data_IF_934614899324
#
_entry.id   IF_934614899324
#
_cell.length_a   1.000
_cell.length_b   1.000
_cell.length_c   1.000
_cell.angle_alpha   90.00
_cell.angle_beta   90.00
_cell.angle_gamma   90.00
#
_symmetry.space_group_name_H-M   'P 1'
#
loop_
_entity.id
_entity.type
_entity.pdbx_description
1 polymer ?
#
# COMPACT_ATOMS: atom_id res chain seq x y z
N UNK A 1 -5.26 4.01 12.52
CA UNK A 1 -4.90 2.42 12.78
C UNK A 1 -4.41 1.62 12.42
N UNK A 2 -4.00 1.70 10.93
CA UNK A 2 -3.11 1.05 9.93
C UNK A 2 -2.36 1.96 9.77
N UNK A 3 -0.63 1.20 9.62
CA UNK A 3 0.56 1.59 9.08
C UNK A 3 1.02 1.18 7.29
N UNK A 4 1.39 1.88 6.90
CA UNK A 4 1.71 1.89 5.36
C UNK A 4 3.14 1.80 5.24
N UNK A 5 3.83 1.05 4.24
CA UNK A 5 5.24 1.27 4.66
C UNK A 5 5.60 0.23 2.90
N UNK A 6 6.27 1.07 2.40
CA UNK A 6 7.07 0.91 0.69
C UNK A 6 8.05 0.60 0.62
N UNK A 7 8.51 -0.68 0.46
CA UNK A 7 10.32 -1.10 0.33
C UNK A 7 10.26 -1.07 -1.44
N UNK A 8 11.15 -0.69 -2.25
CA UNK A 8 11.33 -0.16 -3.84
C UNK A 8 12.60 -0.89 -4.03
N UNK A 9 12.38 -1.48 -5.54
CA UNK A 9 13.97 -1.83 -5.81
C UNK A 9 13.92 -1.49 -7.42
N UNK A 10 14.97 -0.78 -8.04
CA UNK A 10 15.19 -0.24 -9.09
C UNK A 10 15.76 -1.31 -10.00
N UNK A 11 15.23 -2.29 -10.62
CA UNK A 11 15.79 -3.09 -11.71
C UNK A 11 16.44 -3.44 -12.67
N UNK A 12 16.61 -1.60 -12.92
CA UNK A 12 17.81 -1.47 -13.80
C UNK A 12 18.88 -0.78 -13.40
N UNK A 13 19.05 -0.49 -12.33
CA UNK A 13 20.17 0.02 -11.59
C UNK A 13 20.84 -0.81 -10.60
N UNK A 14 20.18 -1.25 -9.94
CA UNK A 14 19.92 -2.24 -8.50
C UNK A 14 19.81 -2.14 -6.92
N UNK A 15 19.26 0.01 -6.92
CA UNK A 15 18.94 1.02 -6.65
C UNK A 15 17.98 0.36 -5.64
N UNK A 16 17.55 0.52 -3.91
CA UNK A 16 16.56 0.11 -3.55
C UNK A 16 16.32 1.27 -2.24
N UNK A 17 15.60 1.16 -2.00
CA UNK A 17 15.11 1.86 -0.72
C UNK A 17 13.66 1.83 -0.12
N UNK A 18 13.11 2.60 0.65
CA UNK A 18 11.85 2.94 1.52
C UNK A 18 11.63 3.83 0.88
N UNK A 19 9.97 3.92 0.33
CA UNK A 19 9.08 4.75 -0.15
C UNK A 19 9.23 5.93 1.10
N UNK A 20 9.38 6.93 0.83
CA UNK A 20 8.80 8.46 1.75
C UNK A 20 7.39 8.42 1.92
N UNK A 21 6.81 8.35 2.97
CA UNK A 21 4.60 8.86 2.59
C UNK A 21 5.08 9.97 2.88
N UNK A 22 3.79 10.90 2.04
CA UNK A 22 3.45 12.31 2.38
C UNK A 22 2.40 12.29 1.94
N UNK A 23 1.37 12.59 3.59
CA UNK A 23 0.00 12.74 3.80
C UNK A 23 -0.82 13.62 2.78
N UNK A 24 -1.90 12.60 2.51
CA UNK A 24 -3.05 13.24 1.47
C UNK A 24 -4.01 13.87 2.45
N UNK A 25 -5.05 12.93 2.35
CA UNK A 25 -6.54 13.16 3.44
C UNK A 25 -6.50 11.99 4.64
N UNK A 26 -7.22 12.38 5.36
CA UNK A 26 -7.00 11.11 6.37
C UNK A 26 -7.51 9.68 5.81
N UNK A 27 -8.09 9.57 4.81
CA UNK A 27 -8.13 8.28 4.04
C UNK A 27 -6.70 8.27 2.94
N UNK A 28 -6.07 9.01 2.95
CA UNK A 28 -5.19 8.63 1.61
C UNK A 28 -4.02 9.33 1.38
N UNK A 29 -3.11 8.22 1.60
CA UNK A 29 -1.33 8.85 1.44
C UNK A 29 -0.86 8.92 -0.19
N UNK A 30 0.22 9.24 -0.19
CA UNK A 30 1.30 9.12 -1.75
C UNK A 30 2.37 8.87 -0.70
N UNK A 31 3.82 8.05 -2.12
CA UNK A 31 4.82 7.45 -1.58
C UNK A 31 5.70 8.20 -2.98
N UNK A 32 6.60 8.95 -2.55
CA UNK A 32 7.79 9.01 -3.56
C UNK A 32 8.97 7.82 -3.42
N UNK A 33 9.80 7.85 -4.12
CA UNK A 33 11.15 6.86 -4.22
C UNK A 33 12.37 7.22 -3.93
N UNK A 34 12.29 8.41 -4.89
CA UNK A 34 13.79 9.04 -5.08
C UNK A 34 13.78 10.43 -4.96
N UNK A 35 12.89 11.31 -5.01
CA UNK A 35 12.74 12.61 -4.73
C UNK A 35 11.07 13.16 -4.64
N UNK A 36 11.12 14.07 -3.99
CA UNK A 36 9.89 14.43 -2.93
C UNK A 36 9.06 15.32 -4.68
N UNK A 37 9.26 15.41 -5.84
CA UNK A 37 8.48 16.11 -6.56
C UNK A 37 8.10 14.63 -7.59
N UNK A 38 8.23 13.30 -7.40
CA UNK A 38 7.86 12.77 -8.10
C UNK A 38 7.45 11.37 -7.14
N UNK A 39 5.89 11.84 -7.14
CA UNK A 39 5.00 10.51 -6.94
C UNK A 39 4.79 9.77 -7.40
N UNK A 40 5.31 8.09 -6.96
CA UNK A 40 5.27 7.04 -7.08
C UNK A 40 3.55 5.83 -7.40
N UNK A 41 3.71 6.59 -5.70
CA UNK A 41 2.32 5.67 -5.26
C UNK A 41 1.38 6.59 -4.80
N UNK A 42 -0.05 6.10 -5.17
CA UNK A 42 -1.07 6.36 -4.34
C UNK A 42 -1.61 5.11 -3.41
N UNK A 43 -2.04 5.23 -2.45
CA UNK A 43 -2.65 4.27 -1.43
C UNK A 43 -3.96 5.11 -1.00
N UNK A 44 -4.95 3.97 -0.59
CA UNK A 44 -6.08 4.68 -0.21
C UNK A 44 -6.65 3.24 0.91
N UNK A 45 -7.12 4.02 1.98
CA UNK A 45 -7.62 2.74 3.27
C UNK A 45 -9.09 3.23 3.73
N UNK A 46 -10.13 2.60 3.36
CA UNK A 46 -11.22 3.02 3.88
C UNK A 46 -11.88 1.70 4.90
N UNK A 47 -12.75 2.35 5.55
CA UNK A 47 -13.41 1.32 6.47
C UNK A 47 -14.52 0.88 5.58
N UNK A 48 -14.82 0.03 4.97
CA UNK A 48 -15.60 -0.48 4.42
C UNK A 48 -16.74 -1.86 5.24
N UNK A 49 -16.21 -1.94 6.59
CA UNK A 49 -17.05 -2.93 7.20
C UNK A 49 -18.37 -3.06 7.55
N UNK A 50 -18.79 -2.09 7.41
CA UNK A 50 -20.56 -2.13 7.14
C UNK A 50 -21.19 -3.04 6.12
N UNK A 51 -20.28 -2.88 4.91
CA UNK A 51 -20.58 -3.08 3.49
C UNK A 51 -20.70 -4.66 3.35
N UNK A 52 -19.48 -5.22 3.99
CA UNK A 52 -18.89 -6.74 4.12
C UNK A 52 -18.04 -6.97 4.91
N UNK A 53 -17.95 -6.47 6.58
CA UNK A 53 -16.82 -7.27 7.15
C UNK A 53 -15.43 -6.83 7.07
N UNK A 54 -15.19 -5.90 5.81
CA UNK A 54 -13.84 -5.73 5.59
C UNK A 54 -13.30 -4.36 5.48
N UNK A 55 -12.12 -3.55 5.83
CA UNK A 55 -11.33 -2.94 5.36
C UNK A 55 -10.57 -2.96 4.06
N UNK A 56 -10.88 -2.09 3.08
CA UNK A 56 -11.01 -1.85 1.81
C UNK A 56 -9.88 -1.26 1.38
N UNK A 57 -8.44 -1.98 1.13
CA UNK A 57 -7.38 -1.32 0.62
C UNK A 57 -7.26 -0.81 -1.31
N UNK A 58 -6.79 0.10 -1.67
CA UNK A 58 -7.13 0.74 -3.19
C UNK A 58 -5.43 0.79 -2.66
N UNK A 59 -4.40 1.08 -4.10
CA UNK A 59 -3.48 1.40 -4.78
C UNK A 59 -3.66 1.71 -6.15
N UNK A 60 -2.79 2.80 -6.52
CA UNK A 60 -2.39 2.90 -8.11
C UNK A 60 -0.92 3.48 -8.28
N UNK A 61 -0.28 3.09 -9.12
CA UNK A 61 1.28 3.02 -8.88
C UNK A 61 1.39 4.07 -10.45
N UNK A 62 2.05 4.93 -9.91
CA UNK A 62 3.00 5.98 -11.75
C UNK A 62 4.61 5.22 -11.82
N UNK A 63 4.93 4.13 -11.15
CA UNK A 63 5.99 4.03 -11.41
C UNK A 63 5.97 2.35 -11.69
N UNK A 64 7.17 1.78 -12.47
CA UNK A 64 6.93 0.33 -13.23
C UNK A 64 8.41 -0.53 -12.27
N UNK A 65 9.10 0.28 -11.46
CA UNK A 65 10.02 0.00 -10.54
C UNK A 65 9.27 -1.42 -9.56
N UNK A 66 10.02 -2.48 -9.28
CA UNK A 66 9.58 -3.24 -8.29
C UNK A 66 9.48 -2.87 -6.89
N UNK A 67 7.98 -3.36 -6.38
CA UNK A 67 7.79 -2.57 -4.95
C UNK A 67 6.94 -3.51 -4.17
N UNK A 68 6.81 -3.58 -3.01
CA UNK A 68 6.22 -4.14 -1.92
C UNK A 68 5.56 -3.09 -1.19
N UNK A 69 3.88 -3.30 -1.20
CA UNK A 69 3.67 -2.47 0.18
C UNK A 69 3.45 -3.24 1.12
N UNK A 70 3.24 -2.99 2.21
CA UNK A 70 2.73 -3.58 3.44
C UNK A 70 1.79 -3.01 4.19
N UNK A 71 1.13 -3.70 4.87
CA UNK A 71 -0.01 -2.67 5.41
C UNK A 71 -0.13 -4.00 6.50
N UNK A 72 0.16 -3.19 7.53
CA UNK A 72 0.24 -3.70 8.95
C UNK A 72 -1.86 -2.93 9.88
N UNK A 73 -2.19 -3.97 10.46
CA UNK A 73 -3.12 -3.63 11.37
C UNK A 73 -2.45 -3.13 12.76
N UNK A 74 -2.48 -1.80 13.15
CA UNK A 74 -1.97 -1.76 14.36
C UNK A 74 -2.67 -2.48 15.70
N UNK A 75 -3.90 -2.65 15.20
CA UNK A 75 -4.57 -3.29 16.42
C UNK A 75 -4.62 -4.45 16.56
N UNK A 76 -4.69 -5.22 15.48
CA UNK A 76 -4.30 -7.27 15.22
C UNK A 76 -3.02 -7.39 15.22
N UNK A 77 -1.81 -6.79 15.04
CA UNK A 77 -1.02 -7.25 14.14
C UNK A 77 -0.67 -7.93 13.05
N UNK A 78 -2.16 -7.66 12.44
CA UNK A 78 -2.50 -8.70 11.04
C UNK A 78 -1.49 -7.86 9.70
N UNK A 79 -1.20 -8.49 9.19
CA UNK A 79 -0.28 -7.71 7.80
C UNK A 79 -0.61 -8.17 6.23
N UNK A 80 -0.91 -7.50 5.55
CA UNK A 80 -1.27 -7.72 3.60
C UNK A 80 0.03 -7.24 3.49
N UNK A 81 0.43 -7.65 2.42
CA UNK A 81 1.50 -7.61 1.04
C UNK A 81 1.11 -7.65 -0.29
N UNK A 82 1.37 -6.44 -0.60
CA UNK A 82 1.33 -5.93 -2.47
C UNK A 82 2.50 -6.13 -2.84
N UNK A 83 2.31 -6.91 -3.97
CA UNK A 83 3.82 -7.02 -4.71
C UNK A 83 3.51 -6.53 -6.15
N UNK A 84 4.38 -5.57 -6.89
CA UNK A 84 4.87 -5.16 -8.23
C UNK A 84 5.56 -5.68 -8.54
N UNK A 85 5.55 -6.98 -9.55
CA UNK A 85 7.38 -7.51 -10.20
C UNK A 85 7.59 -5.76 -10.93
N UNK A 86 8.95 -6.36 -11.23
CA UNK A 86 9.88 -5.37 -12.34
C UNK A 86 8.81 -5.31 -13.85
N UNK A 87 9.24 -4.28 -13.80
CA UNK A 87 8.61 -3.74 -15.25
C UNK A 87 6.92 -3.01 -15.66
N UNK A 88 6.07 -3.94 -14.74
CA UNK A 88 4.84 -3.57 -14.75
C UNK A 88 4.19 -2.11 -13.74
N UNK A 89 3.53 -1.63 -14.93
CA UNK A 89 2.86 -0.48 -14.10
C UNK A 89 1.22 -1.20 -13.56
N UNK A 90 1.10 -1.37 -12.27
CA UNK A 90 0.39 -1.55 -11.55
C UNK A 90 -0.45 -1.17 -10.75
N UNK A 91 -1.57 -1.33 -10.33
CA UNK A 91 -2.73 -0.63 -9.85
C UNK A 91 -4.12 -1.73 -9.32
N UNK A 92 -4.08 -2.08 -8.02
CA UNK A 92 -5.12 -2.73 -7.36
C UNK A 92 -5.84 -2.30 -6.55
N UNK A 93 -6.96 -3.07 -6.31
CA UNK A 93 -8.38 -3.27 -5.23
C UNK A 93 -8.21 -4.54 -4.70
N UNK A 94 -8.11 -4.71 -3.19
CA UNK A 94 -8.07 -5.40 -2.46
C UNK A 94 -9.36 -5.26 -1.30
N UNK A 95 -10.08 -5.90 -1.71
CA UNK A 95 -11.74 -6.06 -0.88
C UNK A 95 -12.29 -7.11 -0.09
N UNK A 96 -11.00 -7.82 0.52
CA UNK A 96 -10.83 -8.88 1.23
C UNK A 96 -9.63 -8.90 2.27
N UNK A 97 -9.23 -8.03 2.52
CA UNK A 97 -7.60 -8.07 3.09
C UNK A 97 -7.67 -9.14 4.60
N UNK A 98 -8.56 -8.60 5.44
CA UNK A 98 -8.90 -9.89 6.83
C UNK A 98 -10.01 -9.78 6.88
N UNK A 99 -9.96 -10.70 7.55
CA UNK A 99 -11.03 -11.80 8.15
C UNK A 99 -11.78 -11.33 9.55
N UNK A 100 -12.94 -11.37 10.02
CA UNK A 100 -13.33 -11.06 11.34
C UNK A 100 -13.26 -12.03 12.12
N UNK A 101 -12.31 -11.74 13.23
CA UNK A 101 -12.70 -13.03 14.40
C UNK A 101 -14.25 -13.08 14.96
N UNK A 102 -14.44 -14.72 14.74
CA UNK A 102 -15.78 -14.69 14.87
C UNK A 102 -16.48 -14.41 16.44
N UNK A 103 -17.00 -13.79 16.27
CA UNK A 103 -18.28 -13.13 17.72
C UNK A 103 -19.09 -14.20 18.45
N UNK A 104 -18.11 -14.48 19.24
CA UNK A 104 -18.80 -15.74 20.66
C UNK A 104 -20.25 -15.53 20.56
#
# INVERSE_FOLDING_TARGET
RFAVEVSWRNQRTGASGTGTAVSGTDESGYFWFFRPENLELVVKLLDGTVNNGHFWFFYGALSDLEYEIRVTDLSTCRERVYRNPPGEICGQADLFAFEQEPST
#
